data_IF_533786396348
#
_entry.id   IF_533786396348
#
_cell.length_a   1.000
_cell.length_b   1.000
_cell.length_c   1.000
_cell.angle_alpha   90.00
_cell.angle_beta   90.00
_cell.angle_gamma   90.00
#
_symmetry.space_group_name_H-M   'P 1'
#
loop_
_entity.id
_entity.type
_entity.pdbx_description
1 polymer ?
#
# COMPACT_ATOMS: atom_id res chain seq x y z
N UNK A 1 0.21 -10.68 -39.32
CA UNK A 1 -0.85 -9.87 -38.20
C UNK A 1 -0.06 -8.77 -37.42
N UNK A 2 0.20 -8.10 -37.45
CA UNK A 2 0.56 -7.50 -36.30
C UNK A 2 -0.13 -7.99 -35.13
N UNK A 3 0.36 -7.92 -34.20
CA UNK A 3 -0.21 -8.20 -33.05
C UNK A 3 -0.77 -6.66 -32.57
N UNK A 4 -2.20 -7.14 -32.14
CA UNK A 4 -2.49 -5.89 -31.46
C UNK A 4 -2.14 -4.99 -30.64
N UNK A 5 -2.58 -3.84 -30.19
CA UNK A 5 -1.43 -3.36 -28.54
C UNK A 5 -2.75 -3.39 -27.95
N UNK A 6 -2.40 -3.19 -25.95
CA UNK A 6 -3.45 -3.31 -24.69
C UNK A 6 -2.91 -2.14 -24.64
N UNK A 7 -3.87 -1.33 -23.86
CA UNK A 7 -4.06 -0.10 -23.42
C UNK A 7 -4.03 -0.79 -21.56
N UNK A 8 -3.10 0.52 -21.01
CA UNK A 8 -3.19 0.39 -19.66
C UNK A 8 -2.99 1.74 -19.20
N UNK A 9 -3.71 1.95 -18.33
CA UNK A 9 -4.40 3.71 -18.08
C UNK A 9 -3.80 3.21 -16.11
N UNK A 10 -2.57 4.20 -16.07
CA UNK A 10 -2.04 4.44 -14.46
C UNK A 10 -0.82 3.70 -14.54
N UNK A 11 0.17 4.57 -14.47
CA UNK A 11 1.53 3.47 -14.05
C UNK A 11 2.07 3.77 -12.72
N UNK A 12 0.58 3.49 -11.60
CA UNK A 12 0.79 2.68 -10.58
C UNK A 12 1.43 1.59 -10.46
N UNK A 13 1.61 0.67 -9.22
CA UNK A 13 2.38 -0.63 -9.25
C UNK A 13 1.62 -1.31 -9.93
N UNK A 14 -0.05 -1.53 -9.97
CA UNK A 14 -0.93 -2.08 -10.62
C UNK A 14 -0.38 -2.03 -12.19
N UNK A 15 -0.45 -1.05 -12.52
CA UNK A 15 -0.37 -0.91 -14.64
C UNK A 15 1.31 -1.02 -14.85
N UNK A 16 1.87 -0.57 -14.14
CA UNK A 16 3.34 -1.19 -14.27
C UNK A 16 3.94 -2.99 -14.26
N UNK A 17 3.01 -3.22 -13.13
CA UNK A 17 3.14 -4.67 -13.23
C UNK A 17 2.17 -5.51 -14.51
N UNK A 18 1.25 -4.88 -15.05
CA UNK A 18 0.57 -5.67 -15.83
C UNK A 18 1.00 -5.06 -17.49
N UNK A 19 1.62 -4.25 -17.44
CA UNK A 19 2.18 -3.38 -18.70
C UNK A 19 3.74 -4.45 -18.69
N UNK A 20 4.83 -4.41 -17.91
CA UNK A 20 5.58 -5.57 -18.05
C UNK A 20 4.69 -7.20 -18.04
N UNK A 21 3.98 -7.46 -17.38
CA UNK A 21 3.70 -8.76 -17.60
C UNK A 21 3.14 -8.97 -19.57
N UNK A 22 2.32 -7.86 -19.87
CA UNK A 22 1.73 -8.25 -21.64
C UNK A 22 2.97 -7.74 -22.23
N UNK A 23 4.15 -6.88 -22.10
CA UNK A 23 5.17 -6.77 -22.61
C UNK A 23 6.28 -8.10 -22.85
N UNK A 24 6.01 -9.12 -21.73
CA UNK A 24 7.06 -10.15 -22.06
C UNK A 24 6.81 -11.12 -22.77
N UNK A 25 5.02 -10.99 -23.29
CA UNK A 25 4.60 -11.70 -24.78
C UNK A 25 4.83 -11.06 -25.60
N UNK A 26 5.66 -10.21 -25.85
CA UNK A 26 6.14 -9.08 -27.07
C UNK A 26 4.36 -8.78 -27.85
N UNK A 27 3.74 -8.38 -26.50
CA UNK A 27 2.67 -7.44 -26.88
C UNK A 27 3.12 -5.91 -26.98
N UNK A 28 2.62 -5.05 -27.69
CA UNK A 28 2.79 -3.77 -27.64
C UNK A 28 1.61 -3.47 -26.60
N UNK A 29 2.15 -2.74 -25.82
CA UNK A 29 1.51 -1.84 -24.42
C UNK A 29 1.52 -0.01 -24.92
N UNK A 30 0.48 0.92 -25.08
CA UNK A 30 0.32 1.83 -24.72
C UNK A 30 -0.18 2.27 -22.75
N UNK A 31 0.81 2.77 -21.95
CA UNK A 31 0.88 3.34 -21.03
C UNK A 31 0.67 4.58 -21.20
N UNK A 32 -0.55 4.61 -20.23
CA UNK A 32 -0.92 6.52 -19.73
C UNK A 32 -0.59 6.57 -18.28
N UNK A 33 0.28 7.86 -17.88
CA UNK A 33 0.41 8.19 -17.15
C UNK A 33 -0.07 9.93 -16.85
N UNK A 34 -0.22 10.17 -15.88
CA UNK A 34 -1.03 11.87 -15.75
C UNK A 34 -0.12 12.76 -14.87
N UNK A 35 0.94 11.88 -14.51
CA UNK A 35 1.89 11.97 -13.91
C UNK A 35 3.45 12.51 -15.31
N UNK A 36 4.14 13.73 -15.71
CA UNK A 36 4.55 14.94 -14.52
C UNK A 36 3.54 15.86 -14.72
N UNK A 37 2.08 15.93 -15.16
CA UNK A 37 1.49 16.59 -16.15
C UNK A 37 0.69 17.50 -14.63
N UNK A 38 -0.10 16.34 -14.30
CA UNK A 38 -1.07 16.22 -12.86
C UNK A 38 -0.57 15.23 -11.87
N UNK A 39 -0.68 16.19 -10.88
CA UNK A 39 -0.34 15.17 -9.62
C UNK A 39 -1.55 15.42 -8.50
N UNK A 40 -1.91 14.04 -7.77
CA UNK A 40 -3.07 14.55 -6.70
C UNK A 40 -1.91 14.93 -5.59
N UNK A 41 -2.82 15.49 -4.77
CA UNK A 41 -2.42 15.99 -3.15
C UNK A 41 -1.14 14.92 -2.63
N UNK A 42 -1.41 13.50 -2.62
CA UNK A 42 -0.36 12.46 -2.03
C UNK A 42 0.66 12.04 -2.84
N UNK A 43 1.21 12.39 -4.05
CA UNK A 43 1.88 12.34 -4.82
C UNK A 43 3.08 13.46 -4.84
N UNK A 44 4.49 13.10 -4.93
CA UNK A 44 5.46 13.63 -5.05
C UNK A 44 6.45 14.06 -5.68
N UNK A 45 6.43 12.58 -6.22
CA UNK A 45 7.56 12.16 -7.38
C UNK A 45 6.79 12.31 -9.04
N UNK A 46 7.63 12.23 -10.19
CA UNK A 46 7.38 12.06 -11.18
C UNK A 46 7.51 10.44 -11.69
N UNK A 47 7.92 9.92 -10.90
CA UNK A 47 8.32 8.34 -11.04
C UNK A 47 7.37 7.57 -10.92
N UNK A 48 7.51 6.42 -11.84
CA UNK A 48 6.32 5.63 -11.55
C UNK A 48 6.50 4.28 -10.41
N UNK A 49 5.43 3.98 -9.93
CA UNK A 49 5.32 3.18 -8.76
C UNK A 49 5.10 4.04 -7.72
N UNK A 50 5.24 4.92 -7.72
CA UNK A 50 5.74 5.77 -5.99
C UNK A 50 4.75 5.06 -4.92
N UNK A 51 5.59 4.69 -4.11
CA UNK A 51 5.03 4.37 -2.67
C UNK A 51 4.60 5.46 -1.59
N UNK A 52 3.02 5.86 -2.03
CA UNK A 52 2.63 7.14 -1.64
C UNK A 52 2.26 7.41 0.06
N UNK A 53 2.28 6.08 0.97
CA UNK A 53 1.99 5.83 2.24
C UNK A 53 3.40 5.32 2.99
N UNK A 54 4.09 4.34 2.71
CA UNK A 54 4.87 3.73 3.74
C UNK A 54 6.01 3.10 2.81
N UNK A 55 7.07 3.01 2.59
CA UNK A 55 7.99 2.10 2.06
C UNK A 55 7.76 0.32 2.66
N UNK A 56 7.13 0.00 3.26
CA UNK A 56 6.73 -1.33 3.52
C UNK A 56 6.12 -1.89 2.53
N UNK A 57 6.36 -3.26 2.56
CA UNK A 57 5.71 -4.10 1.15
C UNK A 57 5.45 -5.70 2.46
N UNK A 58 5.05 -5.00 3.83
CA UNK A 58 4.60 -5.75 4.77
C UNK A 58 5.57 -6.97 5.13
N UNK A 59 5.14 -8.51 5.69
CA UNK A 59 6.14 -9.29 5.91
C UNK A 59 6.40 -10.25 4.91
N UNK A 60 7.75 -10.97 5.11
CA UNK A 60 8.75 -11.55 3.98
C UNK A 60 8.14 -12.88 3.76
N UNK A 61 8.47 -13.58 5.36
CA UNK A 61 8.07 -15.06 5.52
C UNK A 61 6.90 -15.91 4.82
N UNK A 62 6.86 -16.76 4.61
CA UNK A 62 5.45 -17.46 3.88
C UNK A 62 4.62 -17.59 4.54
N UNK A 63 5.20 -18.13 5.71
CA UNK A 63 4.06 -18.22 6.97
C UNK A 63 3.43 -16.79 7.16
N UNK A 64 2.90 -16.16 6.62
CA UNK A 64 2.83 -14.57 6.91
C UNK A 64 1.97 -14.53 5.51
N UNK A 65 0.48 -14.15 5.11
CA UNK A 65 -0.54 -14.53 4.21
C UNK A 65 -0.06 -13.45 3.01
N UNK A 66 0.67 -12.28 3.92
CA UNK A 66 1.82 -11.06 2.50
C UNK A 66 3.02 -11.95 2.49
N UNK A 67 3.48 -12.55 2.86
CA UNK A 67 4.69 -13.28 2.45
C UNK A 67 4.38 -14.49 1.46
N UNK A 68 3.20 -15.04 1.72
CA UNK A 68 3.42 -16.81 0.73
C UNK A 68 2.51 -15.15 -0.87
N UNK A 69 1.99 -14.43 -1.01
CA UNK A 69 1.55 -13.26 -1.61
C UNK A 69 2.69 -13.35 -2.46
N UNK A 70 3.75 -12.92 -2.20
CA UNK A 70 5.04 -12.33 -2.74
C UNK A 70 5.23 -13.53 -3.18
N UNK A 71 5.94 -14.40 -2.47
CA UNK A 71 6.25 -15.75 -3.30
C UNK A 71 5.65 -16.39 -4.60
N UNK A 72 4.30 -16.61 -4.10
CA UNK A 72 3.55 -16.26 -5.81
C UNK A 72 3.71 -15.76 -6.92
N UNK A 73 3.67 -14.47 -6.57
CA UNK A 73 4.27 -13.61 -7.19
C UNK A 73 5.42 -13.79 -7.66
N UNK A 74 6.46 -13.95 -6.78
CA UNK A 74 7.90 -14.25 -7.69
C UNK A 74 7.59 -15.47 -8.39
N UNK A 75 6.87 -16.29 -8.22
CA UNK A 75 7.25 -17.71 -9.01
C UNK A 75 6.41 -17.34 -10.22
N UNK A 76 5.64 -16.53 -10.40
CA UNK A 76 4.97 -16.07 -11.66
C UNK A 76 5.84 -14.30 -12.17
N UNK A 77 7.08 -14.60 -12.01
CA UNK A 77 7.92 -13.57 -12.42
C UNK A 77 7.73 -12.08 -12.50
N UNK A 78 6.93 -11.70 -11.69
CA UNK A 78 6.44 -10.14 -10.90
C UNK A 78 7.74 -9.24 -10.82
N UNK A 79 7.47 -8.33 -12.00
CA UNK A 79 8.79 -7.35 -12.26
C UNK A 79 8.97 -6.42 -11.25
N UNK A 80 7.83 -5.92 -10.41
CA UNK A 80 7.63 -5.08 -9.09
C UNK A 80 8.73 -6.57 -7.90
N UNK A 81 8.12 -7.34 -7.92
CA UNK A 81 9.35 -7.85 -7.09
C UNK A 81 10.72 -8.34 -7.25
N UNK A 82 10.90 -8.48 -8.68
CA UNK A 82 12.90 -8.16 -9.06
C UNK A 82 12.79 -6.88 -8.72
N UNK A 83 12.25 -5.23 -9.00
CA UNK A 83 12.51 -4.68 -8.60
C UNK A 83 12.68 -4.36 -6.89
N UNK A 84 11.53 -4.76 -5.98
CA UNK A 84 11.98 -4.84 -4.52
C UNK A 84 12.87 -5.42 -4.05
N UNK A 85 13.63 -6.53 -4.38
CA UNK A 85 14.24 -7.19 -3.96
C UNK A 85 15.62 -6.46 -3.97
N UNK A 86 16.20 -5.98 -4.84
CA UNK A 86 17.38 -4.55 -5.64
C UNK A 86 17.43 -3.47 -4.17
N UNK A 87 16.35 -3.29 -3.99
CA UNK A 87 16.19 -1.83 -3.18
C UNK A 87 16.24 -2.15 -1.63
N UNK A 88 16.44 -3.08 -0.90
CA UNK A 88 15.63 -3.21 0.62
C UNK A 88 16.45 -2.43 1.85
N UNK A 89 16.38 -2.11 2.17
CA UNK A 89 16.52 -1.34 3.57
C UNK A 89 15.72 -2.55 4.78
N UNK A 90 16.42 -2.35 5.90
CA UNK A 90 16.46 -3.05 7.42
C UNK A 90 15.04 -3.00 7.79
N UNK A 91 14.60 -3.67 8.25
CA UNK A 91 12.53 -3.74 8.46
C UNK A 91 12.20 -4.76 9.26
N UNK A 92 13.24 -5.50 9.78
CA UNK A 92 12.84 -6.43 10.50
C UNK A 92 12.32 -8.16 9.68
N UNK A 93 11.23 -8.69 10.17
CA UNK A 93 10.92 -9.77 8.97
C UNK A 93 9.66 -8.89 8.34
N UNK A 94 9.76 -7.88 7.89
CA UNK A 94 9.29 -7.48 7.04
C UNK A 94 9.91 -7.12 5.69
N UNK A 95 9.61 -6.82 4.49
CA UNK A 95 10.07 -6.40 3.16
C UNK A 95 9.97 -4.48 3.48
N UNK A 96 11.04 -3.45 3.38
CA UNK A 96 10.63 -2.58 2.98
C UNK A 96 12.17 -2.25 2.14
N UNK A 97 11.65 -0.96 1.57
CA UNK A 97 12.39 -0.85 0.52
C UNK A 97 12.79 0.34 0.30
N UNK A 98 13.96 1.31 -0.29
CA UNK A 98 14.16 2.68 -0.28
C UNK A 98 13.25 3.19 -1.72
N UNK A 99 12.38 3.96 -0.95
CA UNK A 99 11.37 4.43 -1.88
C UNK A 99 11.68 4.87 -3.27
N UNK A 100 12.43 5.80 -3.09
CA UNK A 100 13.12 6.24 -4.19
C UNK A 100 14.28 5.19 -5.53
N UNK A 101 14.63 4.35 -4.97
CA UNK A 101 15.43 3.66 -5.88
C UNK A 101 14.58 2.60 -6.28
N UNK A 102 13.31 2.34 -5.67
CA UNK A 102 12.23 1.63 -5.67
C UNK A 102 11.86 2.22 -7.13
N UNK A 103 11.02 2.90 -7.05
CA UNK A 103 10.42 3.88 -8.20
C UNK A 103 11.35 4.04 -9.22
N UNK A 104 12.67 4.49 -9.06
CA UNK A 104 13.54 4.74 -10.22
C UNK A 104 13.63 3.16 -11.11
N UNK A 105 13.42 2.06 -10.47
CA UNK A 105 14.47 0.92 -11.02
C UNK A 105 12.54 0.74 -11.76
N UNK A 106 11.32 0.79 -11.12
CA UNK A 106 10.14 0.42 -11.66
C UNK A 106 10.36 1.41 -12.99
N UNK A 107 10.40 2.79 -12.92
CA UNK A 107 10.06 4.04 -14.05
C UNK A 107 11.00 3.24 -15.26
N UNK A 108 12.78 2.89 -14.81
CA UNK A 108 13.51 3.07 -16.01
C UNK A 108 13.13 1.62 -16.86
N UNK A 109 13.07 0.39 -15.18
CA UNK A 109 12.58 -0.62 -16.40
C UNK A 109 11.12 -0.72 -17.52
N UNK A 110 10.49 0.20 -16.91
CA UNK A 110 9.28 0.85 -17.81
C UNK A 110 9.58 1.27 -19.48
N UNK A 111 10.27 2.14 -18.96
CA UNK A 111 11.02 3.42 -19.95
C UNK A 111 11.75 2.63 -21.06
N UNK A 112 12.50 1.61 -21.00
CA UNK A 112 13.67 0.68 -21.76
C UNK A 112 13.02 -0.23 -22.33
N UNK A 113 11.60 -0.85 -21.89
CA UNK A 113 10.95 -1.43 -23.07
C UNK A 113 10.41 -1.72 -24.01
N UNK A 114 10.95 -1.78 -25.11
CA UNK A 114 10.73 -1.56 -26.77
C UNK A 114 8.99 -1.81 -26.61
N UNK A 115 8.85 -2.49 -26.24
CA UNK A 115 7.05 -2.92 -26.52
C UNK A 115 5.97 -2.33 -25.21
N UNK A 116 6.60 -0.86 -24.66
CA UNK A 116 5.78 -0.27 -23.97
C UNK A 116 6.27 1.10 -24.46
N UNK A 117 5.19 2.11 -24.62
CA UNK A 117 5.13 3.32 -25.43
C UNK A 117 4.47 3.78 -24.22
N UNK A 118 4.82 4.68 -23.25
CA UNK A 118 4.28 5.80 -22.40
C UNK A 118 3.93 7.07 -23.10
N UNK A 119 2.34 7.42 -22.34
CA UNK A 119 2.06 8.42 -23.25
C UNK A 119 1.46 9.37 -21.63
N UNK A 120 2.28 10.62 -21.17
CA UNK A 120 2.12 11.76 -20.09
C UNK A 120 0.92 12.43 -20.32
N UNK A 121 -0.18 11.72 -19.76
CA UNK A 121 -1.17 12.55 -20.22
C UNK A 121 -2.72 11.79 -19.12
N UNK A 122 -3.35 12.54 -18.77
CA UNK A 122 -4.59 11.90 -18.47
C UNK A 122 -5.96 11.65 -19.24
N UNK A 123 -6.19 10.58 -18.56
CA UNK A 123 -6.98 9.97 -19.61
C UNK A 123 -8.26 10.46 -18.50
N UNK A 124 -9.49 10.82 -19.76
CA UNK A 124 -10.52 11.09 -18.70
C UNK A 124 -11.90 10.50 -19.68
N UNK A 125 -11.75 9.76 -20.03
CA UNK A 125 -12.78 8.72 -21.36
C UNK A 125 -12.52 7.38 -21.42
N UNK A 126 -13.59 6.46 -20.88
CA UNK A 126 -13.74 4.66 -20.57
C UNK A 126 -13.34 4.38 -22.40
N UNK A 127 -12.65 4.23 -23.22
CA UNK A 127 -12.94 3.50 -24.73
C UNK A 127 -12.97 2.42 -24.55
N UNK A 128 -13.47 1.39 -25.39
CA UNK A 128 -14.09 0.15 -25.57
C UNK A 128 -13.15 -0.31 -26.80
N UNK A 129 -13.04 0.70 -27.28
CA UNK A 129 -11.76 0.22 -29.35
C UNK A 129 -11.16 -0.59 -29.58
N UNK A 130 -10.19 -1.07 -27.62
CA UNK A 130 -9.12 -2.03 -27.69
C UNK A 130 -9.14 -2.42 -26.24
N UNK A 131 -8.80 -3.53 -25.91
CA UNK A 131 -8.11 -4.46 -24.92
C UNK A 131 -7.82 -3.30 -23.77
N UNK A 132 -8.28 -2.74 -22.89
CA UNK A 132 -7.96 -1.75 -21.38
C UNK A 132 -7.94 -2.01 -20.56
N UNK A 133 -7.10 -1.94 -19.64
CA UNK A 133 -6.58 -1.84 -18.04
C UNK A 133 -6.99 -1.06 -17.15
N UNK A 134 -7.91 -0.52 -16.57
CA UNK A 134 -7.62 0.31 -15.50
C UNK A 134 -7.13 0.25 -14.61
N UNK A 135 -6.01 1.07 -14.20
CA UNK A 135 -4.80 0.66 -13.04
C UNK A 135 -4.48 2.33 -12.29
N UNK A 136 -5.14 3.07 -12.10
CA UNK A 136 -4.87 4.16 -11.90
C UNK A 136 -4.97 4.29 -10.75
N UNK A 137 -5.17 3.29 -9.70
CA UNK A 137 -5.49 3.22 -8.41
C UNK A 137 -6.46 3.83 -7.30
N UNK A 138 -5.73 4.10 -6.19
CA UNK A 138 -7.11 4.47 -5.30
C UNK A 138 -6.88 6.01 -5.61
N UNK A 139 -6.10 6.69 -5.91
CA UNK A 139 -5.92 8.20 -6.52
C UNK A 139 -6.36 8.54 -7.81
N UNK A 140 -7.21 7.97 -8.40
CA UNK A 140 -7.68 8.53 -9.20
C UNK A 140 -8.07 9.50 -9.56
N UNK A 141 -7.57 10.05 -10.69
CA UNK A 141 -8.53 11.64 -11.66
C UNK A 141 -9.26 11.51 -10.79
N UNK A 142 -10.25 12.95 -10.58
CA UNK A 142 -11.98 13.46 -10.35
C UNK A 142 -12.63 12.59 -11.83
N UNK A 143 -11.77 13.68 -12.85
CA UNK A 143 -12.53 13.44 -14.47
C UNK A 143 -12.65 11.90 -14.27
N UNK A 144 -12.16 10.81 -14.61
CA UNK A 144 -11.70 9.38 -14.37
C UNK A 144 -12.72 9.00 -13.39
N UNK A 145 -12.65 9.04 -12.17
CA UNK A 145 -13.25 8.73 -11.12
C UNK A 145 -14.93 9.22 -11.30
N UNK A 146 -15.18 10.13 -11.96
CA UNK A 146 -16.87 10.74 -12.59
C UNK A 146 -17.31 9.98 -13.76
N UNK A 147 -16.08 9.16 -14.20
CA UNK A 147 -16.66 8.78 -15.61
C UNK A 147 -16.79 6.89 -15.61
N UNK A 148 -16.24 6.57 -14.28
CA UNK A 148 -16.66 5.10 -13.58
C UNK A 148 -17.79 5.19 -12.93
N UNK A 149 -18.04 6.55 -11.94
CA UNK A 149 -19.31 6.49 -11.80
C UNK A 149 -20.83 6.63 -12.28
N UNK A 150 -20.22 7.38 -13.07
CA UNK A 150 -21.83 7.35 -14.39
C UNK A 150 -21.75 6.26 -15.32
N UNK A 151 -20.77 5.45 -15.21
CA UNK A 151 -20.65 4.22 -16.01
C UNK A 151 -21.06 2.80 -15.25
N UNK A 152 -20.49 2.70 -14.74
CA UNK A 152 -20.67 1.53 -13.33
C UNK A 152 -21.63 1.90 -12.17
N UNK A 153 -22.29 3.10 -11.84
CA UNK A 153 -23.28 3.30 -10.77
C UNK A 153 -22.59 3.35 -9.70
N UNK A 154 -21.78 3.04 -9.05
CA UNK A 154 -21.22 3.42 -7.66
C UNK A 154 -19.76 3.49 -7.93
N UNK A 155 -18.90 4.53 -6.98
CA UNK A 155 -17.88 4.15 -6.61
C UNK A 155 -18.10 4.22 -4.90
N UNK A 156 -17.68 3.64 -4.52
CA UNK A 156 -17.12 3.39 -3.14
C UNK A 156 -16.35 3.72 -2.52
N UNK A 157 -15.70 4.78 -1.41
CA UNK A 157 -14.66 5.61 -1.09
C UNK A 157 -14.11 5.08 0.65
N UNK A 158 -12.94 5.35 0.99
CA UNK A 158 -12.67 5.17 2.33
C UNK A 158 -11.30 6.12 2.56
N UNK A 159 -10.65 6.74 3.83
CA UNK A 159 -9.65 7.49 3.75
C UNK A 159 -8.80 6.76 4.18
N UNK A 160 -7.70 6.86 3.68
CA UNK A 160 -6.47 6.63 4.28
C UNK A 160 -5.03 7.37 4.70
N UNK A 161 -4.44 7.29 5.54
CA UNK A 161 -3.76 7.90 6.34
C UNK A 161 -2.30 7.97 5.98
N UNK A 162 -0.91 9.12 5.59
CA UNK A 162 0.35 8.86 5.71
C UNK A 162 0.88 8.85 6.87
N UNK A 163 1.83 8.41 7.61
CA UNK A 163 2.92 8.76 8.56
C UNK A 163 3.60 9.92 8.40
N UNK A 164 4.38 10.54 9.05
CA UNK A 164 5.17 11.61 9.13
C UNK A 164 6.61 10.97 9.15
N UNK A 165 7.79 11.62 8.01
CA UNK A 165 9.15 11.37 7.98
C UNK A 165 9.99 12.28 7.98
N UNK A 166 10.59 12.15 9.37
CA UNK A 166 11.84 13.04 9.89
C UNK A 166 13.42 12.72 9.64
N UNK A 167 14.11 13.66 9.45
CA UNK A 167 15.41 13.78 9.45
C UNK A 167 16.33 13.17 10.32
N UNK A 168 17.04 12.31 9.91
CA UNK A 168 17.77 11.26 10.86
C UNK A 168 18.70 11.96 12.21
N UNK A 169 19.19 13.34 11.40
CA UNK A 169 20.24 14.30 12.15
C UNK A 169 19.65 14.90 13.12
N UNK A 170 18.12 15.18 12.85
CA UNK A 170 17.09 15.73 14.41
C UNK A 170 16.43 14.74 15.55
N UNK A 171 16.86 13.71 15.24
CA UNK A 171 16.58 12.46 16.15
C UNK A 171 17.70 12.58 17.49
N UNK A 172 16.63 12.74 18.50
CA UNK A 172 18.13 12.81 19.81
C UNK A 172 18.44 11.51 20.18
N UNK A 173 19.24 10.86 19.72
CA UNK A 173 20.00 9.62 20.24
C UNK A 173 20.09 9.43 21.78
N UNK A 174 20.60 10.67 22.44
CA UNK A 174 20.20 10.59 23.93
C UNK A 174 18.79 9.97 24.59
N UNK A 175 17.92 10.18 23.73
CA UNK A 175 16.80 9.75 24.39
C UNK A 175 16.15 8.19 23.57
N UNK A 176 16.99 7.75 22.44
CA UNK A 176 16.77 6.86 21.79
C UNK A 176 17.51 5.75 21.64
N UNK A 177 17.36 4.58 21.38
CA UNK A 177 18.16 3.31 20.83
C UNK A 177 17.89 2.75 19.71
N UNK A 178 18.81 1.82 19.05
CA UNK A 178 18.75 0.68 18.32
C UNK A 178 18.04 -0.56 18.74
N UNK A 179 17.14 -0.61 18.16
CA UNK A 179 16.73 -2.71 18.51
C UNK A 179 15.86 -2.64 17.27
N UNK A 180 15.28 -4.23 17.50
CA UNK A 180 14.49 -4.81 16.81
C UNK A 180 13.82 -5.71 17.96
N UNK A 181 12.21 -5.29 17.58
CA UNK A 181 11.39 -6.62 18.75
C UNK A 181 11.85 -8.06 17.85
N UNK A 182 12.06 -8.65 19.34
CA UNK A 182 12.66 -10.31 19.30
C UNK A 182 13.88 -10.89 19.14
N UNK A 183 14.42 -9.58 18.95
CA UNK A 183 15.98 -9.59 17.87
C UNK A 183 15.64 -10.14 16.48
N UNK A 184 14.80 -9.64 15.78
CA UNK A 184 14.35 -9.98 14.74
C UNK A 184 15.12 -9.06 13.60
N UNK A 185 15.12 -9.70 12.42
CA UNK A 185 16.21 -9.25 11.40
C UNK A 185 17.83 -9.16 11.76
N UNK A 186 18.72 -7.81 11.36
CA UNK A 186 19.69 -7.13 12.07
C UNK A 186 20.06 -7.39 13.81
N UNK A 187 18.86 -7.28 14.23
CA UNK A 187 18.65 -6.89 15.63
C UNK A 187 18.69 -5.51 15.93
N UNK A 188 19.02 -4.37 15.26
CA UNK A 188 19.03 -3.13 15.22
C UNK A 188 18.31 -2.05 13.87
N UNK A 189 17.06 -2.87 13.13
CA UNK A 189 16.40 -2.45 12.03
C UNK A 189 15.84 -0.98 12.39
N UNK A 190 15.42 -0.51 13.44
CA UNK A 190 14.98 0.30 14.11
C UNK A 190 15.50 1.21 15.38
N UNK A 191 15.24 2.74 15.23
CA UNK A 191 15.19 3.54 16.63
C UNK A 191 14.45 3.32 17.23
N UNK A 192 14.52 3.13 18.47
CA UNK A 192 12.94 3.11 19.15
C UNK A 192 13.05 4.50 19.97
N UNK A 193 11.93 5.03 20.09
CA UNK A 193 12.23 6.60 20.88
C UNK A 193 11.05 5.99 22.35
N UNK A 194 11.35 5.47 23.13
CA UNK A 194 10.97 5.07 24.63
C UNK A 194 9.96 6.49 25.42
N UNK A 195 8.74 6.38 25.84
CA UNK A 195 8.74 6.84 26.61
C UNK A 195 8.04 6.81 27.90
N UNK A 196 8.41 6.97 29.23
CA UNK A 196 7.97 6.93 30.24
C UNK A 196 6.52 7.26 30.73
N UNK A 197 5.87 7.15 31.95
CA UNK A 197 4.22 7.11 31.88
C UNK A 197 3.81 8.78 31.78
N UNK A 198 4.45 9.44 32.62
CA UNK A 198 4.02 10.90 32.64
C UNK A 198 4.58 11.40 31.04
N UNK A 199 5.61 11.22 30.34
CA UNK A 199 5.58 11.31 28.94
C UNK A 199 4.57 11.06 28.11
N UNK A 200 4.72 9.67 28.28
CA UNK A 200 3.26 8.77 27.33
C UNK A 200 1.64 9.83 27.23
N UNK A 201 1.49 10.21 28.90
CA UNK A 201 0.03 10.51 29.44
C UNK A 201 -0.28 11.90 29.04
N UNK A 202 1.34 12.49 29.21
CA UNK A 202 1.37 14.18 28.40
C UNK A 202 1.03 13.74 27.03
N UNK A 203 1.82 12.87 26.50
CA UNK A 203 1.79 13.13 24.91
C UNK A 203 -0.05 12.74 24.10
N UNK A 204 -0.28 11.63 24.76
CA UNK A 204 -1.72 11.41 24.19
C UNK A 204 -2.90 12.36 24.89
N UNK A 205 -3.00 13.10 26.48
CA UNK A 205 -3.60 14.15 26.11
C UNK A 205 -3.58 14.84 24.68
N UNK A 206 -2.20 15.67 24.63
CA UNK A 206 -1.91 16.88 23.54
C UNK A 206 -2.74 15.75 21.98
N UNK A 207 -2.53 14.87 22.01
CA UNK A 207 -2.69 13.94 20.72
C UNK A 207 -4.48 13.72 20.33
N UNK A 208 -5.38 13.36 21.55
CA UNK A 208 -6.52 13.15 21.75
C UNK A 208 -7.22 14.81 21.42
N UNK A 209 -6.88 15.71 21.89
CA UNK A 209 -7.35 17.12 21.81
C UNK A 209 -6.70 18.16 21.11
N UNK A 210 -5.92 17.30 19.78
CA UNK A 210 -4.75 17.78 18.44
C UNK A 210 -5.96 18.35 17.28
N UNK A 211 -5.85 19.60 16.76
CA UNK A 211 -6.66 19.73 15.96
C UNK A 211 -6.47 18.69 14.47
N UNK A 212 -7.53 18.59 13.54
CA UNK A 212 -7.47 17.59 12.57
C UNK A 212 -7.38 18.87 11.09
N UNK A 213 -7.04 18.26 10.09
CA UNK A 213 -7.27 18.88 9.08
C UNK A 213 -9.21 18.84 8.31
N UNK A 214 -9.23 19.81 7.31
CA UNK A 214 -10.70 19.72 7.61
C UNK A 214 -10.89 18.33 6.13
N UNK A 215 -11.89 17.64 6.60
CA UNK A 215 -11.81 16.73 5.15
C UNK A 215 -12.95 17.19 4.08
N UNK A 216 -12.77 17.19 3.20
CA UNK A 216 -13.45 17.48 1.95
C UNK A 216 -15.02 17.52 2.02
N UNK A 217 -15.79 18.32 1.89
CA UNK A 217 -17.42 18.21 2.36
C UNK A 217 -18.34 17.10 1.95
N UNK A 218 -17.84 15.94 0.92
CA UNK A 218 -19.01 15.28 0.86
C UNK A 218 -18.63 13.99 1.69
N UNK A 219 -18.18 13.93 2.42
CA UNK A 219 -17.83 12.70 3.33
C UNK A 219 -18.06 13.35 5.18
N UNK A 220 -18.70 14.49 5.65
CA UNK A 220 -18.42 14.69 6.77
C UNK A 220 -19.39 13.68 7.72
N UNK A 221 -20.54 13.08 7.41
CA UNK A 221 -21.21 12.59 7.78
C UNK A 221 -21.14 11.36 8.34
N UNK A 222 -20.09 10.58 7.69
CA UNK A 222 -19.26 9.33 8.32
C UNK A 222 -17.98 8.63 7.58
N UNK A 223 -16.65 9.56 7.65
CA UNK A 223 -15.92 9.06 7.59
C UNK A 223 -15.39 7.06 7.20
N UNK A 224 -15.87 6.64 6.81
CA UNK A 224 -15.87 5.26 6.73
C UNK A 224 -13.43 5.21 6.63
N UNK A 225 -13.13 5.20 7.81
CA UNK A 225 -11.33 5.04 7.60
C UNK A 225 -10.92 3.61 7.29
N UNK A 226 -10.05 2.89 6.59
CA UNK A 226 -9.51 1.59 6.82
C UNK A 226 -8.77 1.36 8.06
N UNK A 227 -8.99 0.06 8.66
CA UNK A 227 -8.72 -0.12 9.94
C UNK A 227 -6.89 0.00 9.66
N UNK A 228 -6.87 -0.47 8.68
CA UNK A 228 -4.73 -1.11 8.73
C UNK A 228 -4.06 0.43 8.40
N UNK A 229 -5.11 1.04 7.98
CA UNK A 229 -4.50 2.48 8.14
C UNK A 229 -5.26 3.92 9.17
N UNK A 230 -5.94 3.47 9.94
CA UNK A 230 -6.52 4.77 10.96
C UNK A 230 -5.26 5.48 11.40
N UNK A 231 -5.45 6.86 11.31
CA UNK A 231 -4.87 7.66 12.15
C UNK A 231 -4.71 7.77 13.60
N UNK A 232 -3.48 7.79 14.04
CA UNK A 232 -2.99 7.96 15.45
C UNK A 232 -3.67 8.42 16.40
N UNK A 233 -4.16 9.46 15.92
CA UNK A 233 -5.39 10.46 17.00
C UNK A 233 -6.82 10.29 17.11
N UNK A 234 -7.40 9.20 15.84
CA UNK A 234 -8.14 8.47 15.64
C UNK A 234 -8.47 6.97 16.57
N UNK A 235 -7.32 6.04 16.30
CA UNK A 235 -7.48 5.16 17.30
C UNK A 235 -6.91 5.64 18.65
N UNK A 236 -6.25 6.37 19.22
CA UNK A 236 -6.15 7.26 20.77
C UNK A 236 -7.77 7.53 21.37
N UNK A 237 -8.14 8.12 20.20
CA UNK A 237 -10.18 7.88 21.23
C UNK A 237 -10.46 6.60 21.76
N UNK A 238 -9.91 6.07 21.08
CA UNK A 238 -10.60 4.33 21.54
C UNK A 238 -10.38 4.22 22.76
N UNK A 239 -9.11 4.87 23.66
CA UNK A 239 -8.76 4.37 24.80
C UNK A 239 -7.41 5.13 25.46
N UNK A 240 -7.19 5.35 26.59
CA UNK A 240 -5.76 5.46 26.69
C UNK A 240 -4.67 4.49 26.59
N UNK A 241 -4.77 3.35 26.48
CA UNK A 241 -4.10 2.30 26.41
C UNK A 241 -3.96 1.96 24.89
N UNK A 242 -4.53 1.81 24.10
CA UNK A 242 -4.92 1.53 22.61
C UNK A 242 -3.75 1.69 21.84
N UNK A 243 -3.09 2.92 22.09
CA UNK A 243 -1.44 2.94 21.39
C UNK A 243 -0.21 2.08 21.87
N UNK A 244 -0.43 1.57 23.41
CA UNK A 244 0.23 0.77 23.76
C UNK A 244 0.52 -0.65 23.50
N UNK A 245 -1.23 -0.97 23.21
CA UNK A 245 -1.71 -2.09 22.34
C UNK A 245 -1.18 -2.66 21.25
N UNK A 246 -1.25 -1.43 20.18
CA UNK A 246 -1.09 -1.23 18.95
C UNK A 246 0.23 -0.39 18.83
N UNK A 247 0.63 0.71 17.53
CA UNK A 247 1.87 1.22 17.13
C UNK A 247 2.99 1.38 18.50
N UNK A 248 2.85 1.48 19.42
CA UNK A 248 3.55 2.35 20.75
C UNK A 248 3.59 1.02 21.79
N UNK A 249 3.54 -0.12 21.23
CA UNK A 249 3.05 -1.05 22.21
C UNK A 249 5.08 -1.35 22.58
N UNK A 250 5.23 -1.72 24.19
CA UNK A 250 6.77 -1.90 23.90
C UNK A 250 7.27 -3.12 24.46
N UNK A 251 6.41 -4.10 24.38
CA UNK A 251 6.50 -5.76 24.17
C UNK A 251 7.70 -5.93 23.19
N UNK A 252 8.61 -7.07 24.10
CA UNK A 252 9.64 -7.54 23.20
C UNK A 252 11.15 -6.37 23.08
N UNK A 253 10.84 -5.28 23.53
CA UNK A 253 11.74 -4.24 23.67
C UNK A 253 12.44 -4.00 24.84
N UNK A 254 13.80 -3.78 25.21
CA UNK A 254 14.36 -3.21 26.25
C UNK A 254 15.38 -2.07 26.32
N UNK A 255 14.97 -1.27 26.88
CA UNK A 255 15.74 0.18 26.80
C UNK A 255 17.50 -0.19 27.17
N UNK A 256 18.33 0.05 26.39
CA UNK A 256 19.81 -0.63 26.80
C UNK A 256 20.65 0.59 28.18
N UNK A 257 19.96 1.55 28.25
CA UNK A 257 20.12 2.94 29.06
C UNK A 257 19.47 2.25 30.46
N UNK A 258 18.45 2.06 30.68
CA UNK A 258 17.59 1.79 31.97
C UNK A 258 17.61 0.58 32.42
N UNK A 259 18.04 -0.62 31.45
CA UNK A 259 17.99 -2.06 31.78
C UNK A 259 16.20 -2.96 31.69
N UNK A 260 15.32 -1.64 31.62
CA UNK A 260 13.40 -1.92 31.56
C UNK A 260 12.96 -1.57 30.59
N UNK A 261 11.85 -2.55 30.51
CA UNK A 261 10.77 -2.11 29.36
C UNK A 261 10.25 -0.68 29.71
N UNK A 262 10.13 0.10 28.35
CA UNK A 262 9.46 1.36 28.64
C UNK A 262 8.13 1.51 28.45
N UNK A 263 7.65 2.53 29.09
CA UNK A 263 6.12 2.07 29.26
C UNK A 263 5.26 2.07 27.63
N UNK A 264 5.67 3.09 27.03
CA UNK A 264 5.20 3.28 25.30
C UNK A 264 6.67 3.10 24.46
N UNK A 265 6.49 2.51 23.32
CA UNK A 265 7.87 3.17 22.24
C UNK A 265 7.11 3.55 21.08
N UNK A 266 7.65 4.49 20.56
CA UNK A 266 7.56 4.75 18.50
C UNK A 266 8.84 3.96 18.27
N UNK A 267 8.57 3.35 17.08
CA UNK A 267 9.67 2.73 16.49
C UNK A 267 9.29 3.73 15.32
N UNK A 268 10.78 3.83 14.80
CA UNK A 268 11.27 4.62 13.36
C UNK A 268 11.56 3.70 12.26
N UNK A 269 11.38 3.61 11.43
CA UNK A 269 12.19 2.75 9.97
C UNK A 269 12.71 3.46 9.24
N UNK A 270 13.99 3.17 8.69
CA UNK A 270 14.82 3.50 7.26
C UNK A 270 13.63 3.69 6.52
N UNK A 271 13.99 5.26 5.79
CA UNK A 271 12.97 5.32 4.45
C UNK A 271 14.05 5.23 3.28
N UNK A 272 15.48 5.67 3.15
CA UNK A 272 16.19 4.78 2.51
C UNK A 272 17.76 4.45 2.87
N UNK A 273 18.32 4.28 1.91
CA UNK A 273 19.42 3.20 1.99
C UNK A 273 20.42 3.79 3.00
N UNK A 274 20.76 4.59 2.36
CA UNK A 274 21.24 6.37 3.44
C UNK A 274 21.20 6.23 4.77
N UNK A 275 19.93 5.94 5.19
CA UNK A 275 19.30 5.92 6.67
C UNK A 275 19.61 7.54 6.90
N UNK A 276 19.15 8.61 6.30
CA UNK A 276 18.83 10.47 6.40
C UNK A 276 17.28 10.53 6.48
N UNK A 277 17.23 9.64 6.66
CA UNK A 277 15.04 10.13 6.60
C UNK A 277 14.41 8.61 7.31
N UNK A 278 13.71 8.79 7.86
CA UNK A 278 13.15 7.82 9.20
C UNK A 278 11.44 7.90 9.13
N UNK A 279 11.06 7.16 8.68
CA UNK A 279 8.99 7.21 8.83
C UNK A 279 8.59 6.51 10.46
N UNK A 280 7.83 7.51 11.11
CA UNK A 280 7.25 7.22 12.27
C UNK A 280 6.45 5.89 11.87
N UNK A 281 6.41 4.60 12.16
CA UNK A 281 6.01 3.64 11.70
C UNK A 281 4.28 3.61 12.94
N UNK A 282 3.61 3.63 11.94
CA UNK A 282 2.08 3.28 12.57
C UNK A 282 1.49 4.88 13.46
N UNK A 283 2.51 6.08 12.51
CA UNK A 283 1.43 7.14 12.95
C UNK A 283 1.14 8.14 11.85
N UNK A 284 0.54 7.13 10.95
CA UNK A 284 -0.85 7.81 10.32
C UNK A 284 -1.29 8.84 10.53
N UNK A 285 -1.78 9.90 10.09
CA UNK A 285 -2.20 11.37 10.85
C UNK A 285 -3.23 12.19 10.32
N UNK A 286 -4.13 12.14 10.18
CA UNK A 286 -4.95 13.96 9.72
C UNK A 286 -4.95 14.99 10.29
N UNK A 287 -3.91 14.99 11.44
CA UNK A 287 -3.25 16.03 11.98
C UNK A 287 -3.31 17.01 11.17
N UNK A 288 -3.65 18.63 11.87
CA UNK A 288 -2.85 19.97 10.91
C UNK A 288 -1.74 20.11 10.92
N UNK A 289 -0.51 20.49 10.22
CA UNK A 289 1.41 20.46 9.85
C UNK A 289 1.66 20.80 11.46
N UNK A 290 1.13 21.98 11.91
CA UNK A 290 1.44 22.74 12.74
C UNK A 290 0.99 22.06 14.28
N UNK A 291 -0.26 20.90 14.08
CA UNK A 291 -0.58 19.95 15.48
C UNK A 291 0.42 18.96 15.31
N UNK A 292 1.04 18.05 14.13
CA UNK A 292 1.63 17.44 13.99
C UNK A 292 3.02 17.88 14.71
N UNK A 293 3.95 18.90 14.09
CA UNK A 293 4.82 19.13 14.68
C UNK A 293 5.14 19.47 16.36
N UNK A 294 3.94 20.22 16.94
CA UNK A 294 3.59 19.98 18.45
C UNK A 294 3.27 18.84 19.21
N UNK A 295 2.95 18.10 18.54
CA UNK A 295 2.60 16.52 19.40
C UNK A 295 3.35 16.00 19.55
N UNK A 296 3.80 15.13 18.59
CA UNK A 296 5.04 14.14 17.94
C UNK A 296 6.51 14.79 18.58
N UNK A 297 6.92 16.36 18.68
CA UNK A 297 7.64 17.05 19.66
C UNK A 297 7.76 16.27 21.03
N UNK A 298 6.82 16.15 21.40
CA UNK A 298 6.38 15.70 23.07
C UNK A 298 7.29 13.96 23.07
N UNK A 299 7.71 13.23 21.94
CA UNK A 299 8.52 12.46 22.36
C UNK A 299 9.56 12.58 23.11
N UNK A 300 10.17 12.71 23.81
CA UNK A 300 11.76 12.74 23.94
C UNK A 300 12.71 12.93 22.81
N UNK A 301 13.02 11.38 21.85
CA UNK A 301 13.74 11.67 20.93
C UNK A 301 13.48 12.63 19.85
N UNK A 302 12.18 12.91 19.78
CA UNK A 302 11.65 13.98 18.82
C UNK A 302 11.65 15.16 18.90
N UNK A 303 11.76 15.94 20.12
CA UNK A 303 11.72 17.13 20.50
C UNK A 303 12.59 18.06 19.97
N UNK A 304 13.03 18.05 18.96
CA UNK A 304 13.94 18.80 17.61
C UNK A 304 13.59 17.92 16.45
N UNK A 305 12.80 17.13 16.48
CA UNK A 305 12.54 16.95 15.07
C UNK A 305 12.43 17.37 14.05
N UNK A 306 13.18 17.72 12.62
CA UNK A 306 12.95 18.04 11.80
C UNK A 306 12.15 17.34 10.88
N UNK A 307 11.07 17.67 10.33
CA UNK A 307 10.00 16.73 9.34
C UNK A 307 10.38 17.10 7.75
N UNK A 308 10.69 16.33 7.41
CA UNK A 308 10.40 16.21 5.54
C UNK A 308 9.28 16.12 5.14
N UNK A 309 8.39 15.46 5.86
CA UNK A 309 7.18 15.38 5.36
C UNK A 309 6.53 14.90 6.74
N UNK A 310 5.13 15.89 6.90
CA UNK A 310 4.25 15.51 6.99
C UNK A 310 2.87 14.72 6.79
N UNK A 311 2.09 13.93 7.68
CA UNK A 311 1.24 12.74 7.40
C UNK A 311 0.33 13.97 6.82
N UNK A 312 -0.77 13.28 5.74
CA UNK A 312 -1.77 13.33 5.26
C UNK A 312 -2.83 12.34 4.91
N UNK A 313 -3.78 12.52 5.07
CA UNK A 313 -5.16 11.91 4.96
C UNK A 313 -5.44 12.16 3.47
N UNK A 314 -5.43 11.32 2.80
CA UNK A 314 -6.24 10.99 1.10
C UNK A 314 -7.70 10.31 1.68
N UNK A 315 -8.60 10.39 0.57
CA UNK A 315 -9.66 9.69 -0.50
C UNK A 315 -8.94 8.25 -1.13
N UNK A 316 -9.42 7.58 -0.89
CA UNK A 316 -9.05 6.30 -1.81
C UNK A 316 -10.25 6.01 -2.58
N UNK A 317 -10.67 5.86 -3.90
CA UNK A 317 -11.40 5.66 -4.92
C UNK A 317 -11.84 3.82 -4.86
N UNK A 318 -12.64 2.92 -4.61
CA UNK A 318 -12.73 1.45 -5.68
C UNK A 318 -14.31 1.62 -5.81
N UNK A 319 -14.24 0.37 -6.73
CA UNK A 319 -15.25 0.21 -7.49
C UNK A 319 -16.23 -1.21 -6.90
N UNK A 320 -17.34 -1.36 -6.81
CA UNK A 320 -18.17 -2.61 -5.84
C UNK A 320 -17.79 -3.82 -7.27
N UNK A 321 -16.92 -4.03 -6.92
CA UNK A 321 -16.10 -5.34 -7.74
C UNK A 321 -16.92 -6.49 -7.70
N UNK A 322 -17.38 -7.11 -6.58
CA UNK A 322 -18.35 -8.36 -6.72
C UNK A 322 -19.80 -8.52 -7.54
N UNK A 323 -19.86 -6.49 -7.85
CA UNK A 323 -20.67 -6.74 -8.81
C UNK A 323 -20.93 -6.73 -10.53
N UNK A 324 -19.46 -5.92 -10.23
CA UNK A 324 -18.94 -5.66 -11.96
C UNK A 324 -17.90 -6.73 -12.43
N UNK A 325 -17.13 -7.32 -11.82
CA UNK A 325 -15.75 -8.32 -12.12
C UNK A 325 -16.07 -9.52 -11.79
N UNK A 326 -14.80 -10.58 -12.88
CA UNK A 326 -14.49 -11.68 -13.03
C UNK A 326 -13.23 -12.02 -12.05
N UNK A 327 -12.78 -12.94 -11.91
CA UNK A 327 -11.89 -13.52 -11.01
C UNK A 327 -10.38 -13.18 -11.66
N UNK A 328 -10.99 -13.38 -13.22
CA UNK A 328 -9.50 -12.96 -14.08
C UNK A 328 -9.44 -11.42 -14.02
N UNK A 329 -10.28 -10.25 -13.08
CA UNK A 329 -9.97 -9.15 -13.31
C UNK A 329 -10.95 -8.04 -14.40
N UNK A 330 -11.86 -8.66 -15.22
CA UNK A 330 -12.39 -8.75 -16.71
C UNK A 330 -13.58 -8.06 -15.89
N UNK A 331 -14.24 -7.31 -16.62
CA UNK A 331 -15.63 -6.19 -16.45
C UNK A 331 -16.44 -7.60 -17.07
N UNK A 332 -17.56 -7.89 -16.68
CA UNK A 332 -18.33 -8.74 -16.65
C UNK A 332 -19.20 -8.70 -18.09
N UNK A 333 -19.74 -7.77 -18.34
CA UNK A 333 -20.59 -6.58 -19.16
C UNK A 333 -19.55 -6.72 -20.53
N UNK A 334 -18.78 -6.08 -20.74
CA UNK A 334 -17.24 -6.27 -21.81
C UNK A 334 -16.10 -6.88 -20.92
N UNK A 335 -15.80 -7.90 -21.43
CA UNK A 335 -14.48 -8.56 -20.99
C UNK A 335 -13.01 -8.23 -21.93
N UNK A 336 -13.43 -6.99 -22.54
CA UNK A 336 -12.44 -6.07 -23.17
C UNK A 336 -11.70 -5.40 -22.37
N UNK A 337 -12.92 -4.96 -21.07
CA UNK A 337 -12.17 -3.92 -19.71
C UNK A 337 -11.86 -4.65 -18.78
N UNK A 338 -10.58 -4.04 -18.50
CA UNK A 338 -10.09 -5.21 -17.40
C UNK A 338 -9.62 -3.61 -15.74
N UNK A 339 -10.19 -4.61 -14.81
CA UNK A 339 -9.67 -3.47 -13.56
C UNK A 339 -8.45 -3.98 -12.81
N UNK A 340 -7.36 -3.14 -12.55
CA UNK A 340 -6.78 -3.11 -11.62
C UNK A 340 -5.87 -2.57 -10.43
N UNK A 341 -5.38 -3.24 -9.21
CA UNK A 341 -4.56 -2.40 -8.59
C UNK A 341 -6.11 -2.09 -7.16
N UNK A 342 -5.85 -1.38 -6.58
CA UNK A 342 -6.31 -1.10 -5.22
C UNK A 342 -8.08 -0.71 -5.28
N UNK A 343 -8.04 0.44 -6.96
CA UNK A 343 -9.50 0.68 -6.95
C UNK A 343 -10.31 -1.21 -7.29
N UNK A 344 -10.13 -1.98 -7.61
CA UNK A 344 -10.92 -3.51 -7.59
C UNK A 344 -11.00 -4.14 -6.02
N UNK A 345 -10.67 -3.08 -5.04
CA UNK A 345 -10.90 -3.53 -3.65
C UNK A 345 -9.84 -4.08 -2.85
N UNK A 346 -8.81 -4.67 -3.57
CA UNK A 346 -7.58 -5.26 -3.42
C UNK A 346 -6.62 -4.04 -2.20
N UNK A 347 -6.32 -4.44 -1.23
CA UNK A 347 -5.55 -3.45 -0.13
C UNK A 347 -4.09 -4.24 0.06
N UNK A 348 -3.21 -3.33 -0.08
CA UNK A 348 -2.19 -3.01 0.25
C UNK A 348 -1.02 -2.94 -1.77
N UNK A 349 0.02 -2.43 -1.12
CA UNK A 349 0.94 -2.23 -2.64
C UNK A 349 0.75 -3.79 -3.39
N UNK A 350 1.29 -4.78 -2.83
CA UNK A 350 1.55 -6.27 -3.63
C UNK A 350 0.63 -6.79 -4.34
N UNK A 351 -0.58 -6.92 -3.26
CA UNK A 351 -1.78 -7.06 -3.42
C UNK A 351 -2.32 -6.42 -4.34
N UNK A 352 -2.43 -4.97 -4.62
CA UNK A 352 -2.43 -4.54 -5.97
C UNK A 352 -1.25 -4.50 -7.01
N UNK A 353 -0.30 -4.90 -7.05
CA UNK A 353 0.70 -5.37 -7.90
C UNK A 353 0.08 -6.88 -8.55
N UNK A 354 -0.61 -7.57 -8.03
CA UNK A 354 -0.94 -8.98 -7.62
C UNK A 354 -1.98 -9.46 -8.83
N UNK A 355 -2.71 -7.52 -8.35
CA UNK A 355 -4.28 -8.13 -9.39
C UNK A 355 -3.52 -7.70 -11.13
N UNK A 356 -2.64 -6.46 -11.16
CA UNK A 356 -1.96 -6.07 -12.11
C UNK A 356 -1.71 -7.26 -12.90
N UNK A 357 -0.89 -8.22 -12.11
CA UNK A 357 -0.31 -9.81 -12.59
C UNK A 357 -0.96 -10.13 -13.50
N UNK A 358 -2.23 -10.35 -12.82
CA UNK A 358 -3.71 -11.03 -12.88
C UNK A 358 -4.06 -10.50 -14.74
N UNK A 359 -4.57 -9.16 -14.15
CA UNK A 359 -5.12 -8.65 -15.53
C UNK A 359 -3.94 -8.39 -16.26
N UNK A 360 -2.63 -8.10 -16.19
CA UNK A 360 -2.07 -8.01 -17.38
C UNK A 360 -1.32 -9.51 -18.02
N UNK A 361 -2.39 -10.87 -17.97
CA UNK A 361 -1.90 -11.77 -18.23
C UNK A 361 -3.20 -12.30 -18.62
N UNK A 362 -4.08 -11.88 -18.20
CA UNK A 362 -5.37 -12.06 -18.71
C UNK A 362 -5.72 -11.17 -20.08
N UNK A 363 -5.58 -10.17 -19.93
CA UNK A 363 -5.60 -9.76 -20.85
C UNK A 363 -4.97 -9.90 -22.77
N UNK A 364 -3.49 -10.54 -22.51
CA UNK A 364 -2.74 -11.08 -22.57
C UNK A 364 -3.74 -12.45 -23.82
N UNK A 365 -4.59 -13.15 -22.81
CA UNK A 365 -4.82 -14.16 -23.01
C UNK A 365 -6.50 -13.99 -23.67
N UNK A 366 -6.56 -12.63 -23.21
CA UNK A 366 -8.14 -12.37 -24.05
C UNK A 366 -7.89 -12.14 -25.71
N UNK A 367 -6.43 -11.14 -25.48
CA UNK A 367 -6.31 -10.96 -27.35
C UNK A 367 -5.84 -12.59 -27.94
N UNK A 368 -5.17 -13.39 -27.42
CA UNK A 368 -5.09 -14.62 -27.94
C UNK A 368 -6.16 -15.32 -28.16
N UNK A 369 -7.60 -14.81 -27.96
CA UNK A 369 -8.49 -15.92 -28.25
C UNK A 369 -8.61 -17.11 -26.86
N UNK A 370 -7.84 -16.83 -26.43
CA UNK A 370 -7.06 -17.85 -25.32
C UNK A 370 -8.33 -18.26 -23.87
N UNK A 371 -8.44 -18.86 -23.48
CA UNK A 371 -9.42 -18.97 -21.53
C UNK A 371 -8.75 -18.20 -20.80
N UNK A 372 -9.54 -17.53 -19.85
CA UNK A 372 -8.82 -16.59 -18.78
C UNK A 372 -8.13 -17.88 -18.16
N UNK A 373 -7.19 -17.24 -17.70
CA UNK A 373 -6.67 -17.95 -16.22
C UNK A 373 -7.01 -17.51 -15.13
N UNK A 374 -7.67 -17.80 -14.22
CA UNK A 374 -8.22 -18.06 -12.80
C UNK A 374 -7.30 -19.52 -12.04
N UNK A 375 -6.50 -18.70 -10.97
CA UNK A 375 -5.47 -19.37 -10.28
C UNK A 375 -6.76 -20.26 -9.22
N UNK A 376 -5.95 -21.20 -8.45
CA UNK A 376 -6.86 -21.52 -7.47
C UNK A 376 -6.96 -20.93 -6.24
N UNK A 377 -8.17 -21.18 -5.73
CA UNK A 377 -8.73 -20.55 -4.61
C UNK A 377 -7.94 -20.95 -3.17
N UNK A 378 -7.32 -22.15 -3.56
CA UNK A 378 -5.92 -22.35 -2.30
C UNK A 378 -4.59 -21.70 -2.57
N UNK A 379 -4.33 -20.54 -3.43
CA UNK A 379 -3.53 -19.34 -3.40
C UNK A 379 -3.62 -18.42 -3.10
N UNK A 380 -2.90 -17.94 -2.50
CA UNK A 380 -3.25 -16.18 -1.80
C UNK A 380 -3.78 -15.47 -3.21
N UNK A 381 -3.12 -15.77 -4.21
CA UNK A 381 -4.10 -14.34 -5.47
C UNK A 381 -4.89 -14.98 -5.67
N UNK A 382 -4.76 -16.01 -5.83
CA UNK A 382 -6.37 -17.09 -5.95
C UNK A 382 -7.79 -16.52 -5.55
N UNK A 383 -7.59 -16.61 -4.12
CA UNK A 383 -8.28 -16.10 -3.03
C UNK A 383 -8.96 -14.94 -3.47
N UNK A 384 -7.69 -13.52 -2.78
CA UNK A 384 -7.66 -12.61 -3.03
C UNK A 384 -8.36 -12.16 -4.94
N UNK A 385 -8.50 -12.48 -6.21
CA UNK A 385 -8.95 -12.33 -6.79
C UNK A 385 -10.42 -12.79 -6.49
N UNK A 386 -10.77 -13.92 -6.23
CA UNK A 386 -12.06 -14.76 -5.69
C UNK A 386 -12.52 -13.81 -4.95
N UNK A 387 -12.22 -13.20 -3.72
CA UNK A 387 -12.87 -12.32 -3.02
C UNK A 387 -13.06 -10.95 -3.78
N UNK A 388 -12.43 -10.28 -4.81
CA UNK A 388 -13.09 -9.15 -5.26
C UNK A 388 -13.89 -9.01 -6.32
N UNK A 389 -14.14 -11.06 -6.92
CA UNK A 389 -15.30 -10.69 -7.61
C UNK A 389 -15.94 -11.40 -7.18
N UNK A 390 -16.42 -12.35 -6.03
CA UNK A 390 -17.50 -12.91 -5.44
C UNK A 390 -17.47 -12.74 -3.81
N UNK A 391 -16.77 -11.63 -3.07
CA UNK A 391 -17.41 -11.56 -2.27
C UNK A 391 -19.31 -11.53 -1.93
N UNK A 392 -19.14 -12.35 -0.13
CA UNK A 392 -20.85 -12.44 -0.39
C UNK A 392 -21.40 -10.99 0.68
N UNK A 393 -20.30 -10.30 0.38
CA UNK A 393 -20.65 -9.12 1.78
C UNK A 393 -21.72 -7.84 0.63
N UNK A 394 -22.59 -7.96 1.57
CA UNK A 394 -23.76 -6.52 1.04
C UNK A 394 -22.81 -5.24 1.17
N UNK A 395 -21.81 -5.08 2.60
CA UNK A 395 -20.95 -3.99 2.26
C UNK A 395 -19.50 -4.05 1.80
N UNK A 396 -19.27 -4.39 0.69
CA UNK A 396 -17.98 -4.78 0.01
C UNK A 396 -16.75 -3.67 0.67
N UNK A 397 -15.85 -4.17 1.67
CA UNK A 397 -14.52 -3.25 1.93
C UNK A 397 -13.54 -3.71 0.93
N UNK A 398 -12.27 -2.80 1.08
CA UNK A 398 -11.14 -3.67 0.68
C UNK A 398 -10.56 -4.42 1.36
N UNK A 399 -9.55 -5.36 0.55
CA UNK A 399 -9.47 -6.75 1.76
C UNK A 399 -8.20 -6.68 1.19
N UNK A 400 -7.04 -7.18 2.08
CA UNK A 400 -5.76 -7.24 2.16
C UNK A 400 -5.42 -8.78 2.65
N UNK A 401 -4.42 -9.28 1.63
CA UNK A 401 -3.89 -10.73 2.16
C UNK A 401 -3.76 -11.05 3.70
N UNK A 402 -4.87 -11.87 3.24
CA UNK A 402 -5.07 -12.63 4.71
C UNK A 402 -5.08 -14.33 4.69
N UNK A 403 -4.95 -15.19 5.94
CA UNK A 403 -5.26 -16.58 5.64
C UNK A 403 -6.66 -16.76 6.21
N UNK A 404 -7.94 -15.45 6.07
CA UNK A 404 -8.84 -16.26 6.71
C UNK A 404 -9.88 -16.14 5.23
N UNK A 405 -9.31 -15.78 3.88
CA UNK A 405 -9.94 -15.67 2.77
C UNK A 405 -9.37 -16.88 1.86
N UNK A 406 -8.95 -18.12 2.46
CA UNK A 406 -8.43 -19.37 2.31
C UNK A 406 -9.33 -20.05 2.41
N UNK A 407 -9.76 -21.23 1.73
CA UNK A 407 -10.75 -21.95 1.97
C UNK A 407 -10.17 -22.59 3.17
N UNK A 408 -10.99 -23.42 3.78
CA UNK A 408 -10.70 -24.32 5.07
C UNK A 408 -9.93 -25.56 4.19
N UNK A 409 -8.84 -26.12 4.52
CA UNK A 409 -8.45 -27.29 4.19
C UNK A 409 -8.05 -28.26 4.61
N UNK A 410 -9.26 -29.47 4.27
CA UNK A 410 -9.45 -30.18 4.81
C UNK A 410 -8.61 -31.31 5.43
N UNK A 411 -8.16 -31.34 6.70
CA UNK A 411 -7.07 -31.88 6.88
C UNK A 411 -7.07 -33.88 6.93
N UNK A 412 -6.06 -33.83 5.90
CA UNK A 412 -5.46 -35.03 5.22
C UNK A 412 -4.56 -35.43 6.15
N UNK A 413 -3.48 -34.18 6.56
CA UNK A 413 -2.76 -34.25 7.55
C UNK A 413 -3.07 -34.09 8.50
N UNK A 414 -2.52 -35.01 9.65
CA UNK A 414 -2.66 -35.37 10.98
C UNK A 414 -2.74 -33.92 12.18
N UNK A 415 -3.01 -33.72 12.59
CA UNK A 415 -3.10 -32.90 13.81
C UNK A 415 -2.00 -32.34 14.01
N UNK A 416 -1.29 -30.91 13.49
CA UNK A 416 -0.01 -30.52 14.19
C UNK A 416 -0.84 -30.09 15.54
N UNK A 417 -0.19 -30.85 16.49
CA UNK A 417 0.06 -30.30 17.82
C UNK A 417 0.44 -28.44 17.54
N UNK A 418 -0.14 -27.65 17.91
CA UNK A 418 0.53 -26.27 18.47
C UNK A 418 0.84 -26.22 19.65
#
# INVERSE_FOLDING_TARGET
>A
MEKGYINVIGAGLAGCEAAKQISSHGIKVHLYEMKPKKKTPAHHSDLFGELVCSNSLKAMRTESAAGLLKEEMRRLDSFLMKCADKCQVPAGGALAVDRDIFSRLVTDGIRADENITVFEEEITEISDDAITIIATGPLTSDALAEKIIERFGTSLSFFDAAAPIVSAESIDMDYAFYASRYDKGSGDDYINCPMNKEEYETFYQALVTAERAPLHSFDVNNPKVYEGCMPVEVMAQRGENTLRFGPMKPVGLVNPKTGHRPWAVLQLRKENCGGTMYNLVGFQTNLKFGEQKRVFSLIPALHKAEFYRYGVMHRNTFINSPKLLNADFSLRENENLFFAGQLTGVEGYMESASSGLLAGRNAVRRLEGKAPLILPITTMMGSLAEHAAHSPSKDFQPMGANFGILPVIEPQIGRAHV
#
